data_IF_029869371184
#
_entry.id   IF_029869371184
#
_cell.length_a   1.000
_cell.length_b   1.000
_cell.length_c   1.000
_cell.angle_alpha   90.00
_cell.angle_beta   90.00
_cell.angle_gamma   90.00
#
_symmetry.space_group_name_H-M   'P 1'
#
loop_
_entity.id
_entity.type
_entity.pdbx_description
1 polymer ?
#
# COMPACT_ATOMS: atom_id res chain seq x y z
N UNK A 1 -10.68 -8.59 16.06
CA UNK A 1 -10.34 -8.78 17.70
C UNK A 1 -11.37 -9.66 18.50
N UNK A 2 -11.19 -10.31 19.48
CA UNK A 2 -12.10 -11.20 20.24
C UNK A 2 -12.55 -10.53 20.91
N UNK A 3 -12.37 -9.31 22.20
CA UNK A 3 -12.66 -8.20 22.66
C UNK A 3 -14.29 -7.81 21.72
N UNK A 4 -14.09 -7.03 20.88
CA UNK A 4 -14.94 -6.94 19.80
C UNK A 4 -16.00 -7.84 19.49
N UNK A 5 -15.83 -8.96 19.01
CA UNK A 5 -16.98 -9.65 19.60
C UNK A 5 -17.50 -10.21 20.45
N UNK A 6 -16.73 -10.05 21.79
CA UNK A 6 -17.70 -10.64 22.53
C UNK A 6 -18.89 -9.35 23.46
N UNK A 7 -18.28 -8.12 22.69
CA UNK A 7 -19.09 -6.59 23.12
C UNK A 7 -20.19 -6.60 21.72
N UNK A 8 -20.41 -7.35 21.18
CA UNK A 8 -21.20 -6.91 19.85
C UNK A 8 -21.94 -8.78 19.77
N UNK A 9 -22.58 -9.37 20.36
CA UNK A 9 -23.49 -10.44 20.22
C UNK A 9 -23.76 -10.59 19.19
N UNK A 10 -24.38 -9.83 18.77
CA UNK A 10 -25.75 -10.05 17.72
C UNK A 10 -25.03 -9.60 16.46
N UNK A 11 -24.09 -8.78 16.34
CA UNK A 11 -22.89 -9.10 15.23
C UNK A 11 -22.29 -10.50 14.92
N UNK A 12 -21.88 -10.50 16.56
CA UNK A 12 -21.21 -12.33 16.16
C UNK A 12 -22.18 -13.18 15.74
N UNK A 13 -23.06 -13.42 16.02
CA UNK A 13 -23.86 -14.69 15.95
C UNK A 13 -24.59 -14.24 14.43
N UNK A 14 -24.77 -13.20 13.99
CA UNK A 14 -25.30 -13.13 12.70
C UNK A 14 -24.54 -13.47 11.24
N UNK A 15 -22.73 -12.93 11.75
CA UNK A 15 -21.54 -13.17 11.27
C UNK A 15 -21.41 -14.94 11.00
N UNK A 16 -21.64 -15.46 12.56
CA UNK A 16 -21.73 -16.71 12.35
C UNK A 16 -22.77 -17.88 11.72
N UNK A 17 -23.48 -17.33 11.73
CA UNK A 17 -24.75 -17.88 11.04
C UNK A 17 -24.60 -18.00 9.58
N UNK A 18 -24.24 -16.12 8.82
CA UNK A 18 -24.36 -16.32 7.54
C UNK A 18 -23.00 -17.04 7.04
N UNK A 19 -21.36 -17.02 7.64
CA UNK A 19 -20.38 -17.99 7.30
C UNK A 19 -20.40 -19.36 7.28
N UNK A 20 -21.80 -19.82 7.89
CA UNK A 20 -21.97 -21.09 8.53
C UNK A 20 -23.56 -21.45 7.32
N UNK A 21 -24.60 -21.13 6.82
CA UNK A 21 -25.49 -20.59 6.41
C UNK A 21 -25.33 -20.76 4.90
N UNK A 22 -23.84 -19.60 4.42
CA UNK A 22 -23.83 -18.94 3.11
C UNK A 22 -22.23 -20.02 2.43
N UNK A 23 -22.01 -21.15 2.50
CA UNK A 23 -21.33 -21.63 1.89
C UNK A 23 -20.83 -21.24 0.76
N UNK A 24 -21.85 -20.82 -0.05
CA UNK A 24 -21.38 -20.87 -1.65
C UNK A 24 -20.92 -18.99 -1.96
N UNK A 25 -21.42 -18.15 -0.89
CA UNK A 25 -20.75 -17.11 -0.59
C UNK A 25 -19.58 -16.83 0.16
N UNK A 26 -19.08 -17.77 1.16
CA UNK A 26 -18.08 -17.87 2.11
C UNK A 26 -17.20 -18.75 2.08
N UNK A 27 -17.13 -19.11 0.42
CA UNK A 27 -16.06 -20.58 0.26
C UNK A 27 -14.90 -20.20 -0.01
N UNK A 28 -14.51 -18.87 -0.21
CA UNK A 28 -13.51 -18.37 -0.89
C UNK A 28 -13.05 -17.34 0.89
N UNK A 29 -13.70 -17.10 1.84
CA UNK A 29 -13.64 -16.45 2.87
C UNK A 29 -12.20 -17.46 3.73
N UNK A 30 -11.45 -16.50 3.96
CA UNK A 30 -9.84 -17.48 5.17
C UNK A 30 -10.80 -18.13 5.93
N UNK A 31 -10.05 -19.07 6.63
CA UNK A 31 -10.73 -19.84 7.91
C UNK A 31 -10.90 -19.30 8.76
N UNK A 32 -11.88 -18.27 8.91
CA UNK A 32 -12.15 -17.72 9.83
C UNK A 32 -13.10 -18.03 11.43
N UNK A 33 -12.86 -19.31 11.67
CA UNK A 33 -13.05 -20.46 12.53
C UNK A 33 -11.70 -20.81 13.19
N UNK A 34 -10.08 -20.53 12.48
CA UNK A 34 -8.74 -21.01 13.01
C UNK A 34 -8.69 -19.37 13.85
N UNK A 35 -8.20 -19.68 15.18
CA UNK A 35 -7.79 -18.26 15.38
C UNK A 35 -5.88 -18.27 15.18
N UNK A 36 -5.63 -16.92 14.95
CA UNK A 36 -4.14 -16.43 14.59
C UNK A 36 -3.77 -15.68 15.84
N UNK A 37 -2.94 -14.99 16.16
CA UNK A 37 -2.00 -14.83 17.19
C UNK A 37 -3.30 -13.75 18.17
N UNK A 38 -2.94 -14.28 19.79
CA UNK A 38 -4.01 -13.67 20.15
C UNK A 38 -5.68 -14.10 20.05
N UNK A 39 -5.52 -15.30 19.72
CA UNK A 39 -7.54 -14.99 19.38
C UNK A 39 -7.93 -14.32 18.19
N UNK A 40 -7.21 -13.63 17.14
CA UNK A 40 -7.37 -13.17 16.34
C UNK A 40 -8.24 -14.00 15.38
N UNK A 41 -9.69 -13.22 15.02
CA UNK A 41 -9.86 -14.15 13.37
C UNK A 41 -9.78 -13.27 12.76
N UNK A 42 -9.63 -13.82 11.16
CA UNK A 42 -9.02 -13.28 10.03
C UNK A 42 -10.60 -13.52 9.23
N UNK A 43 -11.20 -12.26 8.62
CA UNK A 43 -12.15 -12.38 7.38
C UNK A 43 -11.38 -11.57 6.27
N UNK A 44 -10.89 -12.26 5.00
CA UNK A 44 -10.32 -12.28 3.95
C UNK A 44 -10.36 -13.18 3.12
N UNK A 45 -10.40 -12.47 1.70
CA UNK A 45 -10.34 -13.70 0.94
C UNK A 45 -8.98 -14.28 0.08
N UNK A 46 -8.14 -14.04 0.72
CA UNK A 46 -6.47 -14.03 0.60
C UNK A 46 -6.09 -14.75 1.96
N UNK A 47 -5.93 -16.30 1.35
CA UNK A 47 -5.72 -16.97 2.23
C UNK A 47 -3.52 -17.20 1.96
N UNK A 48 -3.31 -17.72 3.47
CA UNK A 48 -1.53 -17.58 3.84
C UNK A 48 -0.54 -17.77 2.78
N UNK A 49 -1.19 -19.15 1.74
CA UNK A 49 -0.33 -19.66 0.76
C UNK A 49 -0.42 -18.70 -0.64
N UNK A 50 -1.86 -18.16 -1.20
CA UNK A 50 -2.05 -17.12 -1.70
C UNK A 50 -1.43 -16.06 -1.79
N UNK A 51 -1.72 -15.18 -0.49
CA UNK A 51 -0.57 -14.11 -0.24
C UNK A 51 0.83 -14.32 -0.14
N UNK A 52 1.30 -15.40 -0.09
CA UNK A 52 2.72 -15.90 -0.54
C UNK A 52 3.19 -15.44 -2.21
N UNK A 53 2.10 -16.11 -2.62
CA UNK A 53 2.45 -16.06 -3.97
C UNK A 53 2.46 -14.80 -4.86
N UNK A 54 0.90 -13.83 -4.21
CA UNK A 54 1.13 -12.26 -4.60
C UNK A 54 2.55 -11.44 -4.17
N UNK A 55 2.38 -11.77 -3.02
CA UNK A 55 3.60 -11.11 -2.37
C UNK A 55 4.95 -11.28 -3.04
N UNK A 56 5.55 -12.66 -3.74
CA UNK A 56 6.54 -12.78 -4.65
C UNK A 56 6.43 -11.89 -5.84
N UNK A 57 5.46 -12.09 -6.04
CA UNK A 57 5.44 -10.49 -7.44
C UNK A 57 5.38 -8.84 -6.99
N UNK A 58 4.79 -8.62 -6.09
CA UNK A 58 4.23 -7.16 -5.40
C UNK A 58 6.18 -6.93 -4.77
N UNK A 59 6.78 -7.88 -4.48
CA UNK A 59 8.10 -7.36 -3.78
C UNK A 59 9.20 -8.05 -4.58
N UNK A 60 9.03 -8.14 -6.27
CA UNK A 60 10.06 -7.98 -7.27
C UNK A 60 10.65 -7.16 -7.59
N UNK A 61 11.76 -6.51 -7.46
CA UNK A 61 12.26 -5.10 -8.18
C UNK A 61 12.21 -4.85 -9.70
N UNK A 62 12.05 -6.26 -10.10
CA UNK A 62 12.10 -6.47 -11.81
C UNK A 62 9.96 -6.18 -12.46
N UNK A 63 9.35 -6.40 -11.39
CA UNK A 63 8.38 -6.25 -11.23
C UNK A 63 7.68 -5.37 -10.79
N UNK A 64 6.64 -5.65 -9.82
CA UNK A 64 6.13 -4.34 -8.77
C UNK A 64 7.23 -3.53 -8.00
N UNK A 65 7.80 -4.17 -7.20
CA UNK A 65 8.43 -2.97 -6.45
C UNK A 65 9.81 -2.44 -6.96
N UNK A 66 9.43 -0.96 -6.56
CA UNK A 66 10.39 0.02 -6.90
C UNK A 66 11.55 0.82 -5.54
N UNK A 67 12.35 1.48 -5.99
CA UNK A 67 13.52 2.36 -4.99
C UNK A 67 12.40 3.29 -4.38
N UNK A 68 11.04 3.72 -4.95
CA UNK A 68 10.21 4.64 -4.46
C UNK A 68 8.55 4.05 -3.47
N UNK A 69 8.07 2.70 -3.89
CA UNK A 69 7.33 1.75 -3.47
C UNK A 69 6.66 0.98 -4.46
N UNK A 70 5.47 0.31 -4.31
CA UNK A 70 4.79 -0.44 -5.69
C UNK A 70 4.08 0.45 -6.43
N UNK A 71 4.69 -0.11 -7.83
CA UNK A 71 3.85 0.15 -9.11
C UNK A 71 2.81 0.04 -9.42
N UNK A 72 1.83 0.49 -9.65
CA UNK A 72 0.28 0.28 -9.92
C UNK A 72 0.33 -0.82 -11.10
N UNK A 73 1.14 -0.78 -12.25
CA UNK A 73 1.46 -1.54 -13.23
C UNK A 73 2.76 -2.79 -13.05
N UNK A 74 2.89 -3.91 -13.16
CA UNK A 74 4.47 -4.76 -13.21
C UNK A 74 5.04 -4.00 -14.60
N UNK A 75 6.66 -3.74 -14.04
CA UNK A 75 7.65 -3.19 -15.28
C UNK A 75 8.11 -4.49 -16.37
N UNK A 76 7.46 -5.66 -16.05
CA UNK A 76 7.04 -6.72 -16.91
C UNK A 76 6.69 -6.53 -18.62
N UNK A 77 5.33 -5.43 -18.30
CA UNK A 77 4.60 -4.66 -19.23
C UNK A 77 5.02 -3.91 -20.17
N UNK A 78 6.75 -4.02 -19.81
CA UNK A 78 7.23 -2.55 -20.51
C UNK A 78 8.09 -3.64 -21.97
N UNK A 79 8.50 -4.20 -21.73
CA UNK A 79 8.48 -5.25 -23.00
C UNK A 79 7.67 -6.58 -23.62
N UNK A 80 6.90 -7.21 -22.34
CA UNK A 80 5.68 -7.76 -22.72
C UNK A 80 3.93 -6.44 -22.62
N UNK A 81 3.99 -5.87 -23.51
CA UNK A 81 2.35 -5.62 -23.88
C UNK A 81 1.62 -6.02 -23.43
N UNK A 82 0.20 -6.28 -23.09
CA UNK A 82 -1.15 -6.83 -22.86
C UNK A 82 -1.60 -6.20 -24.18
N UNK A 83 -1.98 -7.42 -24.93
CA UNK A 83 -2.59 -6.79 -26.63
C UNK A 83 -4.12 -7.45 -26.81
N UNK A 84 -4.52 -6.54 -26.77
CA UNK A 84 -6.26 -7.37 -27.02
C UNK A 84 -6.95 -7.20 -28.59
N UNK A 85 -7.39 -7.59 -29.37
CA UNK A 85 -8.12 -7.53 -30.55
C UNK A 85 -9.39 -8.03 -30.29
N UNK A 86 -9.73 -6.67 -30.83
CA UNK A 86 -11.65 -6.71 -30.82
C UNK A 86 -11.93 -6.05 -31.78
N UNK A 87 -13.23 -6.70 -32.82
CA UNK A 87 -13.97 -6.23 -33.70
C UNK A 87 -13.07 -5.65 -34.74
N UNK A 88 -11.91 -5.85 -34.87
CA UNK A 88 -10.56 -5.60 -36.04
C UNK A 88 -10.03 -4.44 -35.49
N UNK A 89 -10.21 -4.09 -34.35
CA UNK A 89 -9.67 -2.95 -34.04
C UNK A 89 -8.38 -3.66 -32.03
N UNK A 90 -7.05 -3.11 -32.07
CA UNK A 90 -5.95 -3.64 -31.38
C UNK A 90 -6.01 -2.61 -30.08
N UNK A 91 -6.10 -2.78 -29.16
CA UNK A 91 -5.88 -2.20 -27.91
C UNK A 91 -4.54 -3.18 -27.09
N UNK A 92 -3.46 -1.84 -26.44
CA UNK A 92 -2.27 -2.37 -25.92
C UNK A 92 -2.16 -1.49 -24.35
N UNK A 93 -2.32 -2.26 -24.02
CA UNK A 93 -1.47 -1.55 -22.63
C UNK A 93 -0.23 -2.35 -21.86
N UNK A 94 0.73 -1.44 -22.00
CA UNK A 94 1.81 -1.71 -21.47
C UNK A 94 2.53 -0.83 -20.01
N UNK A 95 3.93 -0.94 -19.72
CA UNK A 95 4.02 -0.04 -18.79
C UNK A 95 4.44 1.43 -18.94
N UNK A 96 3.99 2.20 -18.31
CA UNK A 96 4.43 3.58 -18.43
C UNK A 96 4.51 4.49 -17.26
N UNK A 97 5.60 4.33 -16.76
CA UNK A 97 6.18 4.72 -15.65
C UNK A 97 5.80 6.35 -15.01
N UNK A 98 5.91 7.15 -15.89
CA UNK A 98 5.55 8.66 -15.62
C UNK A 98 4.13 9.04 -16.27
N UNK A 99 3.72 10.12 -17.07
CA UNK A 99 2.86 10.53 -17.61
C UNK A 99 1.74 9.77 -18.39
N UNK A 100 0.55 10.13 -18.91
CA UNK A 100 -0.08 9.29 -19.81
C UNK A 100 0.23 9.50 -21.11
N UNK A 101 0.75 8.24 -22.05
CA UNK A 101 1.03 8.73 -23.38
C UNK A 101 -0.04 8.34 -24.14
N UNK A 102 -1.52 8.08 -23.88
CA UNK A 102 -2.64 7.64 -24.54
C UNK A 102 -4.11 8.00 -23.72
N UNK A 103 -4.75 8.40 -24.40
CA UNK A 103 -6.74 8.76 -23.96
C UNK A 103 -7.05 7.38 -23.36
N UNK A 104 -6.03 6.82 -23.32
CA UNK A 104 -6.46 5.43 -22.28
C UNK A 104 -7.29 5.25 -21.07
N UNK A 105 -8.03 4.20 -20.41
CA UNK A 105 -8.32 5.05 -18.93
C UNK A 105 -8.71 6.65 -18.24
N UNK A 106 -8.70 7.30 -19.36
CA UNK A 106 -9.43 8.46 -19.42
C UNK A 106 -8.34 9.76 -19.16
N UNK A 107 -6.98 9.21 -19.55
CA UNK A 107 -5.79 10.28 -20.15
C UNK A 107 -5.18 11.07 -19.20
N UNK A 108 -5.92 11.63 -18.05
CA UNK A 108 -4.86 13.02 -17.60
C UNK A 108 -4.20 11.91 -16.38
N UNK A 109 -4.85 11.07 -15.72
CA UNK A 109 -4.19 10.03 -14.88
C UNK A 109 -3.75 8.70 -15.40
N UNK A 110 -2.40 7.99 -15.15
CA UNK A 110 -1.85 7.33 -15.63
C UNK A 110 -1.98 6.32 -14.54
N UNK A 111 -2.63 4.78 -14.48
CA UNK A 111 -2.36 3.54 -13.44
C UNK A 111 -1.78 2.37 -14.42
N UNK A 112 -0.33 3.02 -15.43
CA UNK A 112 -0.10 1.90 -15.98
C UNK A 112 1.58 1.77 -15.22
N UNK A 113 1.96 1.75 -14.26
CA UNK A 113 3.22 1.64 -13.66
C UNK A 113 3.57 2.69 -12.84
N UNK A 114 3.19 4.08 -12.21
CA UNK A 114 3.43 4.77 -11.48
C UNK A 114 2.98 4.60 -9.78
N UNK A 115 3.65 5.43 -8.96
CA UNK A 115 3.57 4.76 -7.54
C UNK A 115 2.15 5.75 -7.07
N UNK A 116 1.12 5.29 -6.50
CA UNK A 116 -0.11 6.02 -6.10
C UNK A 116 0.17 5.79 -4.27
N UNK A 117 0.57 7.19 -4.24
CA UNK A 117 0.65 6.91 -2.39
C UNK A 117 -0.86 6.45 -1.58
N UNK A 118 -1.82 6.84 -1.92
CA UNK A 118 -3.09 6.34 -0.97
C UNK A 118 -3.20 4.16 -1.47
N UNK A 119 -2.67 3.77 -2.67
CA UNK A 119 -2.85 2.81 -3.21
C UNK A 119 -1.90 2.33 -2.23
N UNK A 120 -0.97 2.35 -2.21
CA UNK A 120 0.45 2.02 -1.41
C UNK A 120 0.33 2.04 0.14
N UNK A 121 -0.33 3.25 0.57
CA UNK A 121 -0.95 3.40 2.34
C UNK A 121 -1.63 2.54 2.20
N UNK A 122 -2.44 1.86 1.53
CA UNK A 122 -3.41 0.88 2.23
C UNK A 122 -2.73 -1.02 1.67
N UNK A 123 -1.79 -0.97 1.41
CA UNK A 123 -0.87 -2.07 0.96
C UNK A 123 -0.12 -2.41 2.32
N UNK A 124 0.26 -1.20 2.59
CA UNK A 124 1.42 -1.19 4.08
C UNK A 124 -0.09 -1.13 5.45
N UNK A 125 -0.82 -0.90 5.30
CA UNK A 125 -2.07 -1.06 6.28
C UNK A 125 -2.36 -2.42 6.28
N UNK A 126 -2.87 -2.97 5.04
CA UNK A 126 -3.39 -4.62 5.14
C UNK A 126 -1.88 -5.37 5.73
N UNK A 127 -0.77 -5.04 5.33
CA UNK A 127 0.29 -5.46 5.45
C UNK A 127 0.80 -6.07 7.36
N UNK A 128 0.37 -4.58 7.85
CA UNK A 128 0.16 -4.26 9.39
C UNK A 128 -1.08 -5.80 9.86
N UNK A 129 -2.12 -5.46 9.46
CA UNK A 129 -3.37 -6.03 9.77
C UNK A 129 -3.12 -8.03 9.34
N UNK A 130 -2.72 -8.04 8.33
CA UNK A 130 -2.06 -9.02 8.10
C UNK A 130 -1.17 -9.86 9.14
N UNK A 131 -0.24 -9.28 9.53
CA UNK A 131 0.91 -9.52 10.57
C UNK A 131 0.09 -9.68 12.27
N UNK A 132 -0.66 -8.83 12.27
CA UNK A 132 -1.56 -8.57 13.60
C UNK A 132 -2.09 -10.12 13.86
N UNK A 133 -2.33 -10.98 12.53
CA UNK A 133 -2.81 -12.21 12.83
C UNK A 133 -1.91 -13.20 12.76
N UNK A 134 -0.81 -13.05 11.85
CA UNK A 134 -0.28 -14.72 11.56
C UNK A 134 1.10 -14.37 12.52
N UNK A 135 1.40 -13.33 13.06
CA UNK A 135 2.70 -12.96 13.66
C UNK A 135 4.00 -12.69 12.73
N UNK A 136 5.20 -13.15 13.77
CA UNK A 136 6.34 -13.07 13.52
C UNK A 136 6.84 -14.23 12.53
N UNK A 137 6.02 -15.58 12.47
CA UNK A 137 6.33 -16.43 11.89
C UNK A 137 6.00 -17.13 10.73
N UNK A 138 5.15 -15.65 9.99
CA UNK A 138 4.31 -15.67 8.60
C UNK A 138 5.95 -15.01 7.83
N UNK A 139 6.97 -15.36 7.00
CA UNK A 139 7.88 -14.76 6.80
C UNK A 139 7.69 -14.86 4.67
N UNK A 140 8.08 -13.92 4.33
CA UNK A 140 8.24 -13.89 2.86
C UNK A 140 9.42 -13.52 2.59
N UNK A 141 9.95 -13.23 1.73
CA UNK A 141 11.17 -12.74 0.92
C UNK A 141 11.23 -11.25 0.51
N UNK A 142 12.09 -10.25 0.82
CA UNK A 142 11.88 -8.83 0.62
C UNK A 142 13.11 -8.33 0.48
N UNK A 143 13.62 -7.76 -0.51
CA UNK A 143 13.11 -8.74 -2.57
C UNK A 143 13.38 -9.40 -2.46
N UNK A 144 12.43 -10.14 -3.46
CA UNK A 144 12.42 -11.33 -4.51
C UNK A 144 13.50 -11.86 -4.63
N UNK A 145 13.98 -13.35 -4.35
CA UNK A 145 15.55 -13.20 -4.91
C UNK A 145 16.91 -12.84 -3.88
N UNK A 146 16.02 -12.42 -3.10
CA UNK A 146 17.51 -10.99 -1.79
C UNK A 146 17.73 -12.63 -1.19
N UNK A 147 17.33 -13.51 -0.92
CA UNK A 147 17.64 -14.14 0.35
C UNK A 147 16.96 -13.75 1.68
N UNK A 148 16.52 -12.76 1.95
CA UNK A 148 15.93 -12.03 2.70
C UNK A 148 14.65 -12.32 3.63
N UNK A 149 14.39 -13.27 4.28
CA UNK A 149 13.31 -13.20 5.03
C UNK A 149 12.63 -11.91 5.78
N UNK A 150 11.74 -11.42 5.49
CA UNK A 150 10.89 -10.51 6.65
C UNK A 150 9.59 -11.35 6.95
N UNK A 151 9.22 -10.88 8.24
CA UNK A 151 7.71 -10.67 8.58
C UNK A 151 7.22 -9.64 7.72
N UNK A 152 5.58 -9.88 7.73
CA UNK A 152 4.33 -9.09 7.12
C UNK A 152 5.03 -7.47 7.49
N UNK A 153 5.27 -7.00 9.21
CA UNK A 153 5.34 -6.18 9.35
C UNK A 153 6.52 -5.48 8.95
N UNK A 154 7.49 -5.92 8.86
CA UNK A 154 8.90 -5.21 8.70
C UNK A 154 9.16 -5.49 6.91
N UNK A 155 8.05 -6.13 6.21
CA UNK A 155 7.88 -5.51 4.77
C UNK A 155 7.29 -4.53 4.47
N UNK A 156 6.08 -4.38 5.32
CA UNK A 156 5.26 -2.96 5.74
C UNK A 156 6.32 -2.04 6.11
N UNK A 157 7.35 -2.08 7.08
CA UNK A 157 8.31 -0.79 7.26
C UNK A 157 8.89 -0.86 5.82
N UNK A 158 9.53 -1.78 5.05
CA UNK A 158 9.92 -1.54 4.20
C UNK A 158 9.50 -0.68 2.94
N UNK A 159 8.39 -1.00 2.24
CA UNK A 159 7.61 -0.35 1.65
C UNK A 159 6.99 1.14 2.41
N UNK A 160 6.98 1.30 3.50
CA UNK A 160 6.98 2.62 4.37
C UNK A 160 7.93 3.05 3.57
N UNK A 161 9.13 2.93 4.49
CA UNK A 161 10.18 3.64 3.87
C UNK A 161 10.77 4.17 2.56
N UNK A 162 10.20 2.72 1.54
CA UNK A 162 10.40 3.66 0.20
C UNK A 162 9.70 4.74 -0.37
N UNK A 163 8.31 4.53 0.38
CA UNK A 163 7.20 6.14 0.00
C UNK A 163 8.03 7.50 0.82
N UNK A 164 8.93 7.22 2.22
CA UNK A 164 9.24 8.21 2.63
C UNK A 164 10.21 8.64 2.30
N UNK A 165 10.61 7.99 0.88
CA UNK A 165 12.11 7.92 0.32
C UNK A 165 11.94 9.11 -1.08
N UNK A 166 10.51 9.69 -0.89
CA UNK A 166 9.94 10.79 -2.35
C UNK A 166 10.54 11.87 -1.27
N UNK A 167 10.13 11.58 -0.35
CA UNK A 167 10.12 13.06 0.37
C UNK A 167 11.13 13.57 1.09
N UNK A 168 12.05 12.50 1.59
CA UNK A 168 13.15 12.65 2.44
C UNK A 168 14.24 13.00 1.11
N UNK A 169 15.20 13.93 1.76
CA UNK A 169 16.55 14.16 1.10
C UNK A 169 17.35 12.93 1.11
N UNK A 170 17.98 13.12 0.07
CA UNK A 170 18.83 11.53 -0.39
C UNK A 170 20.36 12.11 0.42
N UNK A 171 21.11 10.82 0.03
CA UNK A 171 22.90 11.56 0.44
C UNK A 171 23.18 12.74 -0.38
N UNK A 172 22.72 12.76 -1.53
CA UNK A 172 23.14 13.49 -2.69
C UNK A 172 22.63 14.84 -2.23
N UNK A 173 21.45 15.42 -1.43
CA UNK A 173 20.74 16.35 -0.41
C UNK A 173 19.60 16.55 -1.63
N UNK A 174 19.76 15.98 -2.43
CA UNK A 174 18.01 15.73 -3.56
C UNK A 174 16.87 14.72 -2.94
N UNK A 175 15.89 15.62 -3.35
CA UNK A 175 14.30 14.99 -2.63
C UNK A 175 14.19 14.44 -4.53
N UNK A 176 13.32 13.25 -4.14
CA UNK A 176 13.17 12.19 -5.57
C UNK A 176 12.12 12.78 -6.46
N UNK A 177 10.80 13.64 -5.32
CA UNK A 177 9.78 14.39 -5.56
C UNK A 177 10.07 15.41 -6.55
N UNK A 178 11.10 16.06 -6.23
CA UNK A 178 10.99 17.18 -7.35
C UNK A 178 11.92 17.07 -8.48
N UNK A 179 12.20 15.92 -8.97
CA UNK A 179 12.84 15.48 -10.34
C UNK A 179 14.29 15.98 -10.24
N UNK A 180 14.49 15.88 -11.75
CA UNK A 180 15.80 16.80 -12.36
C UNK A 180 15.67 18.17 -12.26
N UNK A 181 14.53 19.48 -11.74
CA UNK A 181 14.22 20.61 -11.91
C UNK A 181 15.30 21.42 -10.69
N UNK A 182 16.61 22.07 -11.33
CA UNK A 182 17.43 22.52 -10.33
C UNK A 182 17.62 23.60 -9.73
N UNK A 183 15.95 24.38 -10.47
CA UNK A 183 15.05 25.50 -9.30
C UNK A 183 14.78 24.68 -8.08
N UNK A 184 13.58 23.88 -8.46
CA UNK A 184 12.93 23.00 -7.25
C UNK A 184 13.67 22.21 -6.28
N UNK A 185 15.21 21.75 -6.54
CA UNK A 185 16.17 21.08 -5.84
C UNK A 185 16.84 22.27 -5.10
N UNK A 186 17.46 23.00 -5.89
CA UNK A 186 18.44 24.28 -5.03
C UNK A 186 18.26 25.33 -4.67
N UNK A 187 16.79 26.74 -4.90
CA UNK A 187 16.67 27.30 -4.93
C UNK A 187 15.98 27.56 -3.65
N UNK A 188 16.26 28.37 -2.52
CA UNK A 188 16.08 28.89 -1.27
C UNK A 188 14.11 28.47 -1.11
N UNK A 189 13.67 29.42 -2.28
CA UNK A 189 12.32 29.34 -1.90
C UNK A 189 11.32 28.29 -2.05
N UNK A 190 12.22 27.39 -2.70
CA UNK A 190 11.53 26.06 -3.80
C UNK A 190 11.80 24.89 -2.78
N UNK A 191 13.16 24.95 -2.53
CA UNK A 191 13.74 23.57 -2.15
C UNK A 191 13.33 22.82 -0.77
N UNK A 192 12.36 23.85 -0.03
CA UNK A 192 12.31 23.05 1.24
C UNK A 192 10.33 23.47 1.27
N UNK A 193 10.02 24.40 0.23
CA UNK A 193 8.42 24.30 -0.07
C UNK A 193 8.09 22.31 -0.89
N UNK A 194 7.76 21.65 -0.15
CA UNK A 194 7.52 20.07 -0.81
C UNK A 194 6.21 20.22 -1.24
N UNK A 195 5.84 19.77 -2.35
CA UNK A 195 4.82 20.08 -3.15
C UNK A 195 4.22 18.32 -3.03
N UNK A 196 2.81 18.23 -2.79
CA UNK A 196 2.10 16.90 -2.84
C UNK A 196 1.48 16.65 -4.07
N UNK A 197 2.47 15.38 -4.83
CA UNK A 197 1.75 15.35 -6.40
C UNK A 197 0.50 14.27 -6.47
N UNK A 198 -0.09 14.13 -7.34
CA UNK A 198 -1.24 13.05 -7.43
C UNK A 198 -0.58 11.71 -7.46
N UNK A 199 0.44 11.48 -8.26
CA UNK A 199 1.13 10.29 -8.47
C UNK A 199 2.52 11.21 -8.46
N UNK A 200 3.60 9.29 -8.43
CA UNK A 200 4.91 10.01 -8.75
C UNK A 200 5.70 8.74 -9.80
N UNK A 201 6.38 8.86 -10.51
CA UNK A 201 7.26 8.38 -11.71
C UNK A 201 7.46 6.72 -11.17
N UNK A 202 7.02 5.65 -11.32
CA UNK A 202 7.85 4.65 -10.76
C UNK A 202 9.23 4.16 -10.96
N UNK A 203 9.74 4.76 -11.38
CA UNK A 203 11.08 4.28 -11.34
C UNK A 203 12.39 5.50 -11.04
N UNK A 204 12.01 6.91 -10.88
CA UNK A 204 12.32 8.09 -10.72
C UNK A 204 12.14 8.26 -9.27
N UNK A 205 10.61 8.00 -9.06
CA UNK A 205 10.10 8.97 -8.03
C UNK A 205 9.68 10.54 -8.07
N UNK A 206 9.85 10.84 -8.91
CA UNK A 206 9.48 12.62 -9.86
C UNK A 206 7.83 12.32 -9.31
N UNK A 207 7.70 13.85 -8.95
CA UNK A 207 6.19 13.97 -8.75
C UNK A 207 5.76 14.26 -9.90
N UNK A 208 3.97 13.72 -10.49
CA UNK A 208 3.57 13.54 -11.90
C UNK A 208 2.32 13.98 -11.44
N UNK A 209 1.66 14.56 -12.19
CA UNK A 209 0.58 14.97 -12.32
C UNK A 209 0.23 16.53 -11.56
N UNK A 210 -0.73 16.56 -11.40
CA UNK A 210 -1.53 17.75 -9.89
C UNK A 210 -0.47 17.59 -8.80
N UNK A 211 0.05 19.02 -8.62
CA UNK A 211 1.08 19.28 -7.46
C UNK A 211 0.56 19.62 -5.99
N UNK A 212 -0.74 19.97 -5.84
CA UNK A 212 -1.44 20.32 -4.48
C UNK A 212 -2.45 19.41 -4.40
N UNK A 213 -1.99 18.22 -3.59
CA UNK A 213 -3.08 16.98 -3.52
C UNK A 213 -2.83 16.71 -1.95
N UNK A 214 -2.29 17.83 -1.61
CA UNK A 214 -2.08 17.00 0.20
C UNK A 214 -3.01 15.72 0.79
N UNK A 215 -4.27 16.02 0.46
CA UNK A 215 -5.65 14.91 1.33
C UNK A 215 -5.05 13.49 0.89
N UNK A 216 -4.19 13.86 -0.70
CA UNK A 216 -4.07 12.44 -1.42
C UNK A 216 -2.15 11.92 -0.80
N UNK A 217 -1.34 12.65 -1.29
CA UNK A 217 0.34 12.24 -1.06
C UNK A 217 0.57 12.83 0.42
N UNK A 218 -0.02 13.48 0.97
CA UNK A 218 0.35 13.99 2.67
C UNK A 218 -0.20 12.53 3.78
N UNK A 219 -0.32 11.13 3.02
CA UNK A 219 -0.63 10.71 3.89
C UNK A 219 0.69 10.22 3.83
N UNK A 220 2.02 10.11 3.86
CA UNK A 220 3.40 10.22 3.79
C UNK A 220 3.40 10.97 5.65
N UNK A 221 2.82 11.55 5.59
CA UNK A 221 3.20 12.10 7.29
C UNK A 221 2.83 10.92 8.02
N UNK A 222 1.50 10.52 7.76
CA UNK A 222 1.37 8.93 8.68
C UNK A 222 2.48 7.59 8.71
N UNK A 223 3.53 7.67 7.41
CA UNK A 223 4.36 6.79 7.26
C UNK A 223 5.54 7.13 7.94
N UNK A 224 5.90 8.66 8.15
CA UNK A 224 6.77 9.26 8.76
C UNK A 224 6.49 8.94 10.78
N UNK A 225 5.35 9.31 11.22
CA UNK A 225 5.10 8.94 12.23
C UNK A 225 5.68 7.17 12.87
N UNK A 226 6.36 6.82 13.81
CA UNK A 226 7.03 5.93 14.26
C UNK A 226 6.09 5.03 14.57
N UNK A 227 5.65 4.08 14.43
CA UNK A 227 4.18 2.87 14.77
C UNK A 227 4.54 2.01 15.62
N UNK A 228 3.86 2.46 17.13
CA UNK A 228 5.12 1.77 18.47
C UNK A 228 4.83 0.12 18.20
N UNK A 229 5.65 -0.49 18.61
CA UNK A 229 5.55 -1.87 18.74
C UNK A 229 4.58 -2.28 19.09
N UNK A 230 3.80 -3.39 18.80
CA UNK A 230 2.46 -3.50 19.17
C UNK A 230 2.53 -3.95 20.96
N UNK A 231 2.38 -2.66 21.22
CA UNK A 231 1.56 -2.63 22.63
C UNK A 231 -0.05 -3.41 22.18
N UNK A 232 -0.19 -4.29 23.02
CA UNK A 232 -1.76 -4.68 23.20
C UNK A 232 -2.95 -3.85 23.05
N UNK A 233 -3.40 -3.24 22.17
CA UNK A 233 -3.96 -2.37 21.61
C UNK A 233 -5.26 -2.34 22.42
N UNK A 234 -5.61 -1.61 23.89
CA UNK A 234 -6.17 -1.51 24.86
C UNK A 234 -6.76 -0.50 25.09
N UNK A 235 -6.58 0.68 23.76
CA UNK A 235 -7.43 1.76 23.69
C UNK A 235 -8.20 1.60 23.22
N UNK A 236 -9.85 2.05 24.36
CA UNK A 236 -10.50 2.03 24.37
C UNK A 236 -11.39 2.82 22.88
N UNK A 237 -12.75 2.27 22.11
CA UNK A 237 -13.19 3.45 21.25
C UNK A 237 -13.01 5.03 22.16
N UNK A 238 -13.67 4.83 23.33
CA UNK A 238 -13.63 6.29 23.64
C UNK A 238 -12.61 6.77 23.57
N UNK A 239 -10.93 6.53 24.33
CA UNK A 239 -9.83 7.17 24.44
C UNK A 239 -9.48 7.58 22.85
N UNK A 240 -9.98 7.21 22.12
CA UNK A 240 -9.51 7.62 20.47
C UNK A 240 -10.40 8.88 20.43
N UNK A 241 -11.77 8.76 20.72
CA UNK A 241 -12.10 10.23 20.61
C UNK A 241 -12.27 10.99 21.08
N UNK A 242 -12.01 10.67 22.54
CA UNK A 242 -11.44 12.36 23.28
C UNK A 242 -9.97 12.86 23.09
N UNK A 243 -8.96 11.75 22.45
CA UNK A 243 -8.17 12.42 22.14
C UNK A 243 -8.42 13.37 20.61
N UNK A 244 -9.42 13.54 20.15
CA UNK A 244 -9.89 14.23 18.72
C UNK A 244 -11.02 15.39 18.96
N UNK A 245 -10.94 15.22 20.42
CA UNK A 245 -12.15 16.31 21.05
C UNK A 245 -11.44 17.71 20.85
N UNK A 246 -11.86 18.50 19.40
CA UNK A 246 -11.28 20.29 19.68
C UNK A 246 -11.18 20.56 21.42
N UNK A 247 -10.51 21.35 21.49
CA UNK A 247 -9.84 21.87 22.78
C UNK A 247 -11.13 22.72 22.62
N UNK A 248 -11.90 23.07 23.86
CA UNK A 248 -12.58 24.41 24.13
C UNK A 248 -11.62 25.25 24.45
N UNK A 249 -11.82 26.52 23.31
CA UNK A 249 -11.83 27.73 23.89
C UNK A 249 -12.64 28.60 24.50
#
# INVERSE_FOLDING_TARGET
EPDLLARLPNFRRRMEWFLSHRPDLAALVSRWQEPGLGERRLLALVRGHRMKRLLRRMLDDTEFLSKYGVRALSKYHEAHPYMLEHEGMRFGVGYVPGESNSGLFGGNSNWRGPIWMPVNYLLVESLYEFHRYYGDDFKVECPTGSGRFLSLREVADEVSRRLCCLFLRGEDGRRAVLGDSPMMQRDPAFRDNVLFYEYFHGDTGQGVGASHQTGWSGLVALLLHPRPAAASCSLSINERMEAHAPGSL
#
